data_IF_995542149141
#
_entry.id   IF_995542149141
#
_cell.length_a   1.000
_cell.length_b   1.000
_cell.length_c   1.000
_cell.angle_alpha   90.00
_cell.angle_beta   90.00
_cell.angle_gamma   90.00
#
_symmetry.space_group_name_H-M   'P 1'
#
loop_
_entity.id
_entity.type
_entity.pdbx_description
1 polymer ?
#
# COMPACT_ATOMS: atom_id res chain seq x y z
N UNK A 1 -5.86 10.86 16.82
CA UNK A 1 -4.89 9.95 15.91
C UNK A 1 -5.20 9.88 14.46
N UNK A 2 -4.47 9.31 13.48
CA UNK A 2 -4.47 8.77 12.15
C UNK A 2 -4.88 7.72 12.39
N UNK A 3 -6.43 7.87 11.69
CA UNK A 3 -7.23 6.24 11.79
C UNK A 3 -6.49 5.48 10.70
N UNK A 4 -6.30 4.04 11.44
CA UNK A 4 -5.27 3.47 10.34
C UNK A 4 -6.63 2.77 9.34
N UNK A 5 -7.58 2.59 9.72
CA UNK A 5 -8.63 2.10 9.00
C UNK A 5 -8.73 2.79 7.51
N UNK A 6 -8.76 4.24 7.18
CA UNK A 6 -8.49 4.84 6.21
C UNK A 6 -7.57 4.79 5.57
N UNK A 7 -6.15 4.80 5.94
CA UNK A 7 -4.99 4.15 5.40
C UNK A 7 -5.35 3.06 4.60
N UNK A 8 -5.42 1.93 5.91
CA UNK A 8 -6.08 0.86 5.22
C UNK A 8 -6.81 0.55 3.62
N UNK A 9 -8.00 1.15 4.22
CA UNK A 9 -8.91 1.32 2.61
C UNK A 9 -8.53 2.05 1.72
N UNK A 10 -7.65 3.38 1.68
CA UNK A 10 -6.73 3.97 0.48
C UNK A 10 -5.57 3.02 0.17
N UNK A 11 -4.75 2.02 0.56
CA UNK A 11 -4.44 1.04 0.34
C UNK A 11 -4.50 -0.19 -0.50
N UNK A 12 -5.90 -0.12 -0.01
CA UNK A 12 -6.65 -1.44 -0.76
C UNK A 12 -6.83 -1.70 -2.10
N UNK A 13 -7.25 -0.60 -2.67
CA UNK A 13 -7.71 -1.04 -4.14
C UNK A 13 -5.97 -1.38 -5.20
N UNK A 14 -4.75 -0.60 -4.65
CA UNK A 14 -3.78 -0.89 -5.58
C UNK A 14 -3.45 -2.47 -5.05
N UNK A 15 -3.06 -3.00 -4.03
CA UNK A 15 -2.77 -4.00 -3.35
C UNK A 15 -4.21 -5.28 -4.10
N UNK A 16 -4.79 -4.78 -3.92
CA UNK A 16 -6.20 -5.81 -4.65
C UNK A 16 -5.86 -6.34 -6.23
N UNK A 17 -5.51 -4.89 -6.66
CA UNK A 17 -5.44 -4.80 -8.58
C UNK A 17 -3.72 -5.44 -8.49
N UNK A 18 -2.91 -5.23 -7.56
CA UNK A 18 -1.83 -6.36 -7.53
C UNK A 18 -1.63 -7.59 -7.12
N UNK A 19 -2.51 -7.58 -6.59
CA UNK A 19 -2.62 -9.17 -6.47
C UNK A 19 -3.69 -10.30 -7.64
N UNK A 20 -4.23 -9.31 -8.04
CA UNK A 20 -5.01 -10.06 -9.45
C UNK A 20 -3.99 -10.00 -10.28
N UNK A 21 -3.02 -9.43 -10.38
CA UNK A 21 -1.88 -9.42 -11.61
C UNK A 21 -1.22 -10.72 -11.34
N UNK A 22 -0.52 -10.37 -10.45
CA UNK A 22 0.25 -11.42 -9.95
C UNK A 22 -0.45 -12.94 -10.11
N UNK A 23 -1.97 -13.16 -9.61
CA UNK A 23 -2.41 -14.18 -9.91
C UNK A 23 -2.27 -14.87 -11.43
N UNK A 24 -2.85 -13.87 -12.14
CA UNK A 24 -3.23 -13.68 -13.29
C UNK A 24 -1.79 -13.96 -14.33
N UNK A 25 -0.64 -13.36 -13.81
CA UNK A 25 0.67 -14.05 -14.44
C UNK A 25 1.29 -15.57 -13.99
N UNK A 26 0.64 -15.91 -13.09
CA UNK A 26 0.65 -17.16 -12.57
C UNK A 26 1.69 -17.55 -11.48
N UNK A 27 2.07 -15.81 -11.05
CA UNK A 27 2.99 -15.26 -9.76
C UNK A 27 4.31 -15.61 -10.24
N UNK A 28 3.99 -14.97 -11.31
CA UNK A 28 5.69 -13.93 -11.97
C UNK A 28 5.43 -12.48 -12.29
N UNK A 29 6.14 -11.85 -11.92
CA UNK A 29 6.05 -10.00 -12.04
C UNK A 29 7.57 -10.03 -12.21
N UNK A 30 7.59 -8.24 -13.08
CA UNK A 30 9.25 -8.18 -13.05
C UNK A 30 9.50 -6.91 -11.39
N UNK A 31 10.82 -6.78 -11.44
CA UNK A 31 11.24 -5.73 -10.40
C UNK A 31 10.25 -4.65 -10.07
N UNK A 32 10.29 -3.93 -11.54
CA UNK A 32 9.63 -2.69 -11.66
C UNK A 32 7.91 -3.17 -10.89
N UNK A 33 7.26 -4.15 -11.10
CA UNK A 33 6.33 -4.10 -10.37
C UNK A 33 6.41 -4.12 -8.98
N UNK A 34 7.39 -5.17 -8.65
CA UNK A 34 7.27 -4.65 -7.02
C UNK A 34 7.45 -3.89 -6.51
N UNK A 35 8.61 -2.55 -6.91
CA UNK A 35 8.73 -1.85 -6.46
C UNK A 35 7.65 -0.82 -7.08
N UNK A 36 6.87 -0.84 -7.83
CA UNK A 36 5.52 0.32 -8.00
C UNK A 36 4.49 0.59 -7.27
N UNK A 37 4.01 -1.54 -6.58
CA UNK A 37 3.03 -1.37 -6.23
C UNK A 37 3.12 -0.94 -4.58
N UNK A 38 4.35 -0.75 -3.80
CA UNK A 38 4.24 -0.20 -2.62
C UNK A 38 4.33 1.12 -2.64
N UNK A 39 4.60 2.08 -3.67
CA UNK A 39 4.21 3.68 -4.22
C UNK A 39 3.19 3.84 -3.91
N UNK A 40 2.00 3.06 -5.07
CA UNK A 40 0.84 2.88 -5.33
C UNK A 40 0.33 3.17 -4.57
N UNK A 41 0.28 2.20 -3.28
CA UNK A 41 -0.57 1.96 -2.05
C UNK A 41 -0.08 2.91 -1.16
N UNK A 42 1.38 3.57 -0.76
CA UNK A 42 1.72 4.72 -0.35
C UNK A 42 0.71 5.80 -0.87
N UNK A 43 0.93 5.90 -2.07
CA UNK A 43 -0.27 7.13 -2.98
C UNK A 43 -1.79 7.30 -2.31
N UNK A 44 -1.68 6.15 -2.86
CA UNK A 44 -3.61 5.41 -2.02
C UNK A 44 -4.21 5.86 -0.39
N UNK A 45 -3.17 5.44 0.34
CA UNK A 45 -3.24 5.82 1.90
C UNK A 45 -2.91 7.26 1.89
N UNK A 46 -2.18 8.05 1.51
CA UNK A 46 -1.60 9.47 1.56
C UNK A 46 -3.17 9.90 0.91
N UNK A 47 -3.76 9.75 -0.09
CA UNK A 47 -5.10 10.29 -0.64
C UNK A 47 -5.89 10.00 0.21
N UNK A 48 -6.42 8.69 0.81
CA UNK A 48 -7.78 8.59 2.22
C UNK A 48 -7.40 9.73 3.11
N UNK A 49 -5.97 9.83 3.82
CA UNK A 49 -5.86 10.94 4.57
C UNK A 49 -6.10 12.54 4.21
N UNK A 50 -6.17 12.82 2.89
CA UNK A 50 -6.10 14.07 2.17
C UNK A 50 -7.36 14.86 3.18
N UNK A 51 -7.89 14.87 3.80
CA UNK A 51 -9.21 15.02 4.69
C UNK A 51 -8.98 15.83 5.92
N UNK A 52 -7.97 14.74 6.43
CA UNK A 52 -7.28 14.76 7.28
C UNK A 52 -6.58 15.76 7.92
N UNK A 53 -5.96 16.47 7.21
CA UNK A 53 -4.35 17.03 6.85
C UNK A 53 -4.97 18.50 7.68
N UNK A 54 -6.16 19.30 7.68
CA UNK A 54 -6.40 20.77 7.99
C UNK A 54 -5.86 20.36 9.58
N UNK A 55 -6.90 19.46 9.92
CA UNK A 55 -7.02 19.03 11.63
C UNK A 55 -5.78 18.50 12.00
N UNK A 56 -4.91 17.78 11.22
CA UNK A 56 -3.61 17.05 11.77
C UNK A 56 -2.73 18.37 11.86
N UNK A 57 -2.56 19.85 10.76
CA UNK A 57 -1.78 20.88 10.77
C UNK A 57 -2.47 21.49 11.96
N UNK A 58 -3.61 22.05 12.27
CA UNK A 58 -4.11 22.78 13.21
C UNK A 58 -3.90 21.80 15.15
N UNK A 59 -4.25 20.61 15.02
CA UNK A 59 -3.14 20.28 15.84
C UNK A 59 -1.83 20.01 16.48
N UNK A 60 -0.98 20.22 15.60
CA UNK A 60 0.65 20.09 15.58
C UNK A 60 0.95 21.95 15.73
N UNK A 61 -0.07 22.98 15.35
CA UNK A 61 -0.24 24.09 15.74
C UNK A 61 -0.27 24.35 17.63
N UNK A 62 -1.06 23.10 18.29
CA UNK A 62 -1.76 23.73 19.13
C UNK A 62 -2.94 23.89 19.33
N UNK A 63 -3.26 24.37 18.53
CA UNK A 63 -5.15 24.84 17.90
C UNK A 63 -5.70 23.11 18.10
N UNK A 64 -7.10 23.88 19.06
CA UNK A 64 -8.27 22.94 18.95
C UNK A 64 -8.97 23.54 17.97
N UNK A 65 -8.89 22.65 16.44
CA UNK A 65 -9.55 23.03 15.35
C UNK A 65 -11.03 22.17 16.17
N UNK A 66 -12.28 23.45 16.22
CA UNK A 66 -13.45 22.81 15.77
C UNK A 66 -13.87 21.47 15.10
N UNK A 67 -14.14 20.44 15.41
CA UNK A 67 -14.65 19.41 14.61
C UNK A 67 -15.78 19.52 14.25
N UNK A 68 -15.41 20.70 12.95
CA UNK A 68 -16.82 21.19 12.29
C UNK A 68 -17.00 19.39 11.32
N UNK A 69 -18.03 18.86 11.69
CA UNK A 69 -18.68 17.83 11.50
C UNK A 69 -19.30 17.56 9.40
N UNK A 70 -19.15 18.88 9.32
CA UNK A 70 -19.47 19.46 7.40
C UNK A 70 -18.49 18.87 7.00
N UNK A 71 -17.11 18.50 7.10
CA UNK A 71 -15.43 18.54 6.42
C UNK A 71 -15.91 16.96 6.91
N UNK A 72 -16.13 16.03 7.65
CA UNK A 72 -16.23 14.71 7.39
C UNK A 72 -18.07 14.00 6.96
N UNK A 73 -18.98 14.83 6.56
CA UNK A 73 -19.85 14.40 6.19
C UNK A 73 -19.75 13.34 4.87
N UNK A 74 -20.81 12.16 4.89
CA UNK A 74 -20.63 11.46 3.89
C UNK A 74 -20.99 11.84 2.56
N UNK A 75 -20.35 11.83 1.11
CA UNK A 75 -20.51 12.31 0.07
C UNK A 75 -19.18 13.40 -0.29
N UNK A 76 -19.22 14.39 -0.19
CA UNK A 76 -18.41 15.05 -0.32
C UNK A 76 -17.08 15.01 -0.10
N UNK A 77 -16.38 14.03 0.92
CA UNK A 77 -15.13 13.49 1.66
C UNK A 77 -15.12 12.01 0.87
N UNK A 78 -16.25 11.39 0.58
CA UNK A 78 -16.08 10.17 0.17
C UNK A 78 -15.60 9.36 -1.09
N UNK A 79 -15.05 10.80 -1.61
CA UNK A 79 -13.61 10.70 -3.30
C UNK A 79 -12.75 10.55 -2.62
N UNK A 80 -12.31 10.79 -1.09
CA UNK A 80 -11.13 10.30 -0.31
C UNK A 80 -11.29 8.59 0.22
N UNK A 81 -11.92 8.04 -0.94
CA UNK A 81 -11.80 6.58 -0.29
C UNK A 81 -13.17 6.08 1.04
N UNK A 82 -13.93 6.97 0.68
CA UNK A 82 -15.18 6.76 1.36
C UNK A 82 -14.83 7.66 2.79
N UNK A 83 -13.60 8.25 2.83
CA UNK A 83 -13.20 8.77 4.28
C UNK A 83 -14.74 9.30 5.28
N UNK A 84 -15.76 9.97 4.79
CA UNK A 84 -16.88 10.58 5.67
C UNK A 84 -17.70 9.37 6.40
N UNK A 85 -17.90 8.34 5.59
CA UNK A 85 -18.64 6.96 5.35
C UNK A 85 -17.88 6.41 6.54
N UNK A 86 -16.46 6.06 6.39
CA UNK A 86 -15.79 5.31 7.61
C UNK A 86 -15.98 6.29 8.64
N UNK A 87 -15.82 7.20 8.83
CA UNK A 87 -15.86 8.27 10.18
C UNK A 87 -17.46 7.83 10.66
N UNK A 88 -18.16 8.55 10.13
CA UNK A 88 -19.47 8.22 10.50
C UNK A 88 -19.61 6.60 11.17
N UNK A 89 -19.46 5.07 10.41
CA UNK A 89 -19.33 4.20 11.07
C UNK A 89 -18.44 3.72 12.41
N UNK A 90 -17.35 4.65 12.24
CA UNK A 90 -16.49 4.43 13.59
C UNK A 90 -17.28 5.23 14.79
N UNK A 91 -17.64 6.70 14.55
CA UNK A 91 -18.63 7.10 15.40
C UNK A 91 -19.28 6.60 16.47
N UNK A 92 -20.05 5.45 15.55
CA UNK A 92 -21.49 4.96 16.09
C UNK A 92 -20.64 3.06 16.67
N UNK A 93 -19.73 2.62 16.78
CA UNK A 93 -19.08 1.80 17.15
C UNK A 93 -18.00 2.13 18.36
N UNK A 94 -17.99 3.23 18.98
CA UNK A 94 -16.95 4.05 19.85
C UNK A 94 -15.60 3.30 19.79
N UNK A 95 -15.32 2.41 19.17
CA UNK A 95 -14.05 1.93 18.93
C UNK A 95 -13.31 2.93 17.34
N UNK A 96 -12.64 3.96 17.78
CA UNK A 96 -11.94 5.11 17.42
C UNK A 96 -10.81 4.72 17.24
N UNK A 97 -10.14 3.49 17.61
CA UNK A 97 -8.81 2.98 17.12
C UNK A 97 -8.82 1.85 16.63
N UNK A 98 -8.90 1.71 15.51
CA UNK A 98 -9.62 0.75 14.27
C UNK A 98 -7.89 -0.11 14.55
N UNK A 99 -7.97 -1.04 15.54
CA UNK A 99 -6.59 -2.35 15.35
C UNK A 99 -6.59 -2.88 14.48
N UNK A 100 -7.73 -3.26 13.78
CA UNK A 100 -7.85 -4.22 12.78
C UNK A 100 -7.39 -3.13 11.33
N UNK A 101 -7.77 -2.31 10.61
CA UNK A 101 -6.97 -1.25 10.27
C UNK A 101 -5.31 -1.65 10.14
N UNK A 102 -4.70 -1.52 11.48
CA UNK A 102 -3.13 -1.93 11.41
C UNK A 102 -3.45 -3.01 11.01
N UNK A 103 -4.02 -4.00 11.64
CA UNK A 103 -3.56 -5.52 11.24
C UNK A 103 -3.67 -5.94 9.67
N UNK A 104 -4.76 -4.78 9.19
CA UNK A 104 -5.22 -5.16 7.29
C UNK A 104 -3.77 -4.24 6.90
N UNK A 105 -3.32 -3.20 7.14
CA UNK A 105 -1.61 -2.87 6.42
C UNK A 105 -0.69 -3.62 6.83
N UNK A 106 -0.25 -4.22 7.95
CA UNK A 106 0.76 -5.40 8.76
C UNK A 106 0.54 -6.59 7.69
N UNK A 107 -0.71 -7.06 6.71
CA UNK A 107 -1.08 -8.02 6.48
C UNK A 107 -0.79 -7.94 4.62
N UNK A 108 -0.70 -6.98 4.46
CA UNK A 108 -0.53 -6.34 2.78
C UNK A 108 1.12 -6.17 3.14
N UNK A 109 1.52 -5.60 3.75
CA UNK A 109 3.30 -5.54 4.11
C UNK A 109 3.92 -6.64 3.59
N UNK A 110 3.43 -7.88 4.84
CA UNK A 110 3.60 -8.96 4.88
C UNK A 110 3.53 -9.58 3.83
N UNK A 111 2.50 -9.62 2.81
CA UNK A 111 1.93 -10.51 1.82
C UNK A 111 3.18 -9.92 0.46
N UNK A 112 2.99 -8.50 0.49
CA UNK A 112 4.56 -8.04 -0.46
C UNK A 112 5.97 -8.18 -0.12
N UNK A 113 6.16 -8.21 0.90
CA UNK A 113 7.66 -8.92 1.70
C UNK A 113 7.88 -10.06 0.59
N UNK A 114 6.79 -11.03 1.27
CA UNK A 114 6.89 -12.55 1.05
C UNK A 114 7.10 -12.59 -0.75
N UNK A 115 6.04 -11.77 -1.49
CA UNK A 115 6.02 -12.37 -2.80
C UNK A 115 7.85 -11.24 -3.58
N UNK A 116 7.89 -9.94 -2.57
CA UNK A 116 9.52 -9.53 -3.01
C UNK A 116 10.71 -10.67 -3.09
N UNK A 117 10.40 -11.13 -1.66
CA UNK A 117 11.61 -11.91 -1.59
C UNK A 117 11.79 -13.07 -2.37
N UNK A 118 10.55 -14.13 -2.64
CA UNK A 118 10.53 -15.16 -3.59
C UNK A 118 10.74 -14.97 -4.88
N UNK A 119 10.45 -13.19 -5.59
CA UNK A 119 10.75 -13.17 -6.88
C UNK A 119 12.66 -12.52 -6.92
N UNK A 120 12.69 -12.02 -6.13
CA UNK A 120 14.67 -11.49 -5.56
C UNK A 120 14.83 -13.08 -6.16
N UNK A 121 14.61 -13.63 -5.38
CA UNK A 121 15.66 -15.23 -4.94
C UNK A 121 15.32 -15.88 -6.40
N UNK A 122 14.16 -15.60 -7.36
CA UNK A 122 14.11 -16.33 -8.70
C UNK A 122 15.16 -15.76 -9.74
N UNK A 123 15.05 -14.26 -9.34
CA UNK A 123 15.87 -13.27 -10.78
C UNK A 123 17.48 -13.51 -9.96
N UNK A 124 17.48 -13.69 -8.93
CA UNK A 124 19.19 -13.74 -8.72
C UNK A 124 19.58 -15.19 -9.09
N UNK A 125 18.87 -16.49 -9.36
CA UNK A 125 18.83 -17.83 -9.75
C UNK A 125 19.22 -17.75 -11.44
N UNK A 126 18.35 -16.72 -12.08
CA UNK A 126 18.07 -16.71 -13.21
C UNK A 126 19.70 -15.56 -13.88
N UNK A 127 20.03 -14.66 -13.30
CA UNK A 127 20.79 -13.98 -13.51
C UNK A 127 21.87 -15.23 -13.35
N UNK A 128 22.56 -15.92 -12.10
CA UNK A 128 23.64 -16.68 -11.98
C UNK A 128 23.58 -17.59 -13.10
N UNK A 129 22.83 -18.27 -13.58
CA UNK A 129 22.73 -19.32 -14.50
C UNK A 129 23.50 -18.62 -15.83
N UNK A 130 22.46 -17.41 -16.43
CA UNK A 130 22.99 -16.86 -17.59
C UNK A 130 24.79 -16.56 -17.31
N UNK A 131 24.76 -16.05 -16.33
CA UNK A 131 26.27 -15.24 -16.41
C UNK A 131 27.43 -16.65 -16.23
N UNK A 132 27.05 -17.96 -15.92
CA UNK A 132 27.64 -19.27 -16.24
C UNK A 132 27.62 -19.32 -17.52
N UNK A 133 26.62 -19.53 -18.29
CA UNK A 133 26.08 -19.64 -19.74
C UNK A 133 27.38 -18.62 -20.27
N UNK A 134 27.33 -17.56 -20.32
CA UNK A 134 27.99 -16.87 -21.11
C UNK A 134 29.93 -17.05 -20.64
N UNK A 135 30.16 -17.37 -19.45
CA UNK A 135 31.52 -17.62 -18.98
C UNK A 135 32.07 -18.89 -19.65
N UNK A 136 31.13 -19.71 -20.08
CA UNK A 136 31.49 -21.34 -20.82
C UNK A 136 31.45 -20.56 -22.51
N UNK A 137 30.34 -19.58 -23.08
CA UNK A 137 30.58 -19.38 -24.41
C UNK A 137 31.73 -18.97 -24.82
N UNK A 138 32.03 -18.08 -23.99
CA UNK A 138 33.64 -17.02 -23.92
C UNK A 138 35.06 -17.75 -24.18
N UNK A 139 35.11 -18.64 -22.83
CA UNK A 139 36.31 -19.64 -22.98
C UNK A 139 36.70 -20.55 -24.21
N UNK A 140 35.33 -21.04 -25.14
CA UNK A 140 35.48 -21.68 -26.04
C UNK A 140 36.13 -20.96 -27.78
N UNK A 141 36.21 -19.27 -27.18
CA UNK A 141 36.85 -18.60 -28.07
C UNK A 141 37.82 -18.39 -28.16
N UNK A 142 38.65 -18.31 -27.16
CA UNK A 142 40.04 -18.51 -26.87
C UNK A 142 40.73 -19.53 -27.39
N UNK A 143 40.39 -20.89 -27.39
CA UNK A 143 40.94 -22.04 -28.84
C UNK A 143 41.07 -22.01 -29.96
#
# INVERSE_FOLDING_TARGET
MLPPAHIAVGMLPPFLTSAAIYAARRGRVSARFLTAVPFAMAAGGLWAVAPDIPRLAAYAAGSHFPYRAEWHQPGLTDIFFFHGTLDALGGRTGRGGSLWGTAVILLMCATLFIVYLREIHRLSREVAFLRKQVELHSGEREE
#
